data_IF_859865764630
#
_entry.id   IF_859865764630
#
_cell.length_a   1.000
_cell.length_b   1.000
_cell.length_c   1.000
_cell.angle_alpha   90.00
_cell.angle_beta   90.00
_cell.angle_gamma   90.00
#
_symmetry.space_group_name_H-M   'P 1'
#
loop_
_entity.id
_entity.type
_entity.pdbx_description
1 polymer ?
#
# COMPACT_ATOMS: atom_id res chain seq x y z
N UNK A 1 -6.37 -18.31 14.50
CA UNK A 1 -6.20 -20.05 14.36
C UNK A 1 -5.06 -21.16 13.81
N UNK A 2 -4.22 -20.42 12.95
CA UNK A 2 -3.03 -21.01 13.10
C UNK A 2 -1.88 -20.39 13.99
N UNK A 3 -1.89 -19.39 14.74
CA UNK A 3 -1.01 -18.45 15.37
C UNK A 3 -0.80 -19.64 16.77
N UNK A 4 -1.99 -19.88 17.38
CA UNK A 4 -1.76 -20.78 18.19
C UNK A 4 -0.79 -22.00 17.92
N UNK A 5 -0.97 -22.64 17.09
CA UNK A 5 -0.69 -23.85 16.70
C UNK A 5 0.90 -23.56 16.63
N UNK A 6 1.16 -22.76 15.83
CA UNK A 6 2.86 -22.29 15.51
C UNK A 6 3.55 -20.91 17.17
N UNK A 7 2.23 -21.22 17.74
CA UNK A 7 3.01 -20.78 18.77
C UNK A 7 3.30 -18.81 18.87
N UNK A 8 2.10 -18.05 17.82
CA UNK A 8 2.62 -17.10 17.31
C UNK A 8 1.58 -16.20 17.76
N UNK A 9 2.17 -14.46 18.43
CA UNK A 9 1.49 -13.82 19.21
C UNK A 9 -0.19 -13.09 18.00
N UNK A 10 0.70 -13.13 16.84
CA UNK A 10 -0.20 -12.44 15.58
C UNK A 10 0.34 -13.14 14.36
N UNK A 11 -0.56 -12.42 13.58
CA UNK A 11 -0.18 -13.19 12.33
C UNK A 11 1.12 -12.47 11.52
N UNK A 12 2.50 -12.92 11.04
CA UNK A 12 3.60 -12.89 11.17
C UNK A 12 3.71 -11.68 9.34
N UNK A 13 2.52 -12.80 8.41
CA UNK A 13 2.67 -12.27 6.93
C UNK A 13 1.42 -11.64 6.81
N UNK A 14 1.11 -10.26 7.42
CA UNK A 14 -0.66 -9.67 7.58
C UNK A 14 0.21 -8.92 6.61
N UNK A 15 -0.90 -8.63 5.58
CA UNK A 15 -0.45 -7.75 4.53
C UNK A 15 -1.22 -5.86 4.26
N UNK A 16 -1.37 -5.67 5.63
CA UNK A 16 -1.14 -4.44 6.54
C UNK A 16 0.07 -3.68 6.66
N UNK A 17 0.21 -2.71 5.92
CA UNK A 17 1.43 -2.21 6.34
C UNK A 17 1.62 -2.00 8.08
N UNK A 18 2.92 -2.15 8.11
CA UNK A 18 3.21 -2.45 9.42
C UNK A 18 5.13 -1.97 9.99
N UNK A 19 4.98 -0.94 10.73
CA UNK A 19 6.42 -0.72 10.82
C UNK A 19 7.32 -1.12 11.31
N UNK A 20 6.61 -2.08 12.87
CA UNK A 20 7.25 -2.73 13.49
C UNK A 20 7.86 -4.07 12.47
N UNK A 21 6.78 -4.38 11.37
CA UNK A 21 7.25 -5.51 10.70
C UNK A 21 8.41 -5.07 9.42
N UNK A 22 9.14 -4.24 9.86
CA UNK A 22 9.49 -3.41 8.47
C UNK A 22 11.19 -4.36 8.62
N UNK A 23 11.21 -5.31 7.81
CA UNK A 23 12.67 -6.02 7.70
C UNK A 23 13.77 -4.88 6.94
N UNK A 24 14.71 -4.17 7.70
CA UNK A 24 15.62 -3.44 7.17
C UNK A 24 16.32 -4.49 6.05
N UNK A 25 16.26 -4.85 5.23
CA UNK A 25 17.00 -5.02 3.96
C UNK A 25 17.93 -4.46 3.88
N UNK A 26 18.99 -5.06 2.65
CA UNK A 26 20.09 -3.49 2.20
C UNK A 26 18.99 -2.45 1.08
N UNK A 27 18.68 -3.28 0.81
CA UNK A 27 17.81 -1.85 -0.45
C UNK A 27 16.82 -1.04 0.33
N UNK A 28 16.49 -1.91 1.26
CA UNK A 28 15.35 -0.75 2.36
C UNK A 28 16.49 0.34 2.98
N UNK A 29 17.44 -0.21 3.77
CA UNK A 29 18.18 0.43 4.15
C UNK A 29 18.56 1.72 3.44
N UNK A 30 19.25 1.76 2.24
CA UNK A 30 19.86 2.32 1.46
C UNK A 30 18.62 3.31 0.99
N UNK A 31 17.45 2.67 0.41
CA UNK A 31 16.44 3.67 0.39
C UNK A 31 16.29 4.51 1.50
N UNK A 32 15.90 4.57 2.87
CA UNK A 32 15.85 5.02 3.76
C UNK A 32 17.17 6.37 3.97
N UNK A 33 18.14 5.95 3.60
CA UNK A 33 19.32 6.99 3.70
C UNK A 33 19.18 7.46 2.83
N UNK A 34 18.78 7.58 1.64
CA UNK A 34 18.85 8.21 0.48
C UNK A 34 17.56 9.13 0.67
N UNK A 35 16.86 8.25 1.18
CA UNK A 35 15.58 9.89 1.35
C UNK A 35 15.57 10.56 2.48
N UNK A 36 16.45 10.05 3.62
CA UNK A 36 16.86 11.02 4.86
C UNK A 36 17.89 11.66 4.27
N UNK A 37 18.61 11.66 3.73
CA UNK A 37 19.33 12.51 2.80
C UNK A 37 18.93 13.76 2.24
N UNK A 38 18.00 13.23 1.13
CA UNK A 38 16.91 14.20 0.49
C UNK A 38 16.59 15.27 1.30
N UNK A 39 16.04 15.12 2.60
CA UNK A 39 15.13 15.58 3.72
C UNK A 39 16.47 16.68 4.40
N UNK A 40 17.20 16.01 4.64
CA UNK A 40 18.42 17.04 5.58
C UNK A 40 19.19 18.12 4.30
N UNK A 41 19.47 17.59 2.98
CA UNK A 41 19.85 18.16 2.27
C UNK A 41 18.86 19.43 1.74
N UNK A 42 17.95 19.24 2.50
CA UNK A 42 16.39 20.30 1.54
C UNK A 42 16.32 19.97 0.57
N UNK A 43 16.01 18.98 -0.25
CA UNK A 43 16.07 18.88 -1.87
C UNK A 43 14.78 19.14 -1.97
N UNK A 44 14.77 20.02 -2.52
CA UNK A 44 12.86 19.97 -3.71
C UNK A 44 12.19 19.14 -3.57
N UNK A 45 12.53 18.03 -4.29
CA UNK A 45 12.06 17.15 -4.60
C UNK A 45 12.46 15.89 -4.48
N UNK A 46 12.23 14.70 -3.93
CA UNK A 46 12.52 13.34 -3.71
C UNK A 46 11.52 12.74 -4.55
N UNK A 47 12.04 11.72 -5.17
CA UNK A 47 11.42 10.31 -5.34
C UNK A 47 11.57 9.28 -5.26
N UNK A 48 10.45 8.40 -5.03
CA UNK A 48 10.56 7.10 -4.35
C UNK A 48 9.82 6.29 -5.54
N UNK A 49 10.35 4.96 -6.05
CA UNK A 49 9.71 4.34 -6.97
C UNK A 49 9.88 2.83 -7.00
N UNK A 50 8.83 1.59 -6.71
CA UNK A 50 9.36 0.83 -6.93
C UNK A 50 7.88 -0.44 -7.48
N UNK A 51 7.98 -1.43 -7.51
CA UNK A 51 7.10 -2.70 -7.58
C UNK A 51 5.47 -2.57 -6.41
N UNK A 52 4.55 -3.03 -6.84
CA UNK A 52 3.64 -2.96 -6.21
C UNK A 52 3.69 -4.10 -5.09
N UNK A 53 3.34 -3.60 -4.10
CA UNK A 53 3.99 -4.63 -3.19
C UNK A 53 5.53 -4.49 -2.49
N UNK A 54 6.38 -3.59 -3.14
CA UNK A 54 7.75 -3.19 -2.80
C UNK A 54 8.27 -3.02 -1.42
N UNK A 55 6.90 -2.26 -0.04
CA UNK A 55 7.00 -2.10 1.00
C UNK A 55 7.66 -0.35 1.09
N UNK A 56 6.85 0.49 -0.30
CA UNK A 56 7.31 1.83 -0.09
C UNK A 56 6.76 2.48 1.29
N UNK A 57 5.25 1.93 0.92
CA UNK A 57 4.66 2.55 2.18
C UNK A 57 4.73 2.35 4.10
N UNK A 58 5.28 0.94 3.70
CA UNK A 58 6.38 1.02 4.96
C UNK A 58 7.41 1.86 5.36
N UNK A 59 7.94 1.74 4.20
CA UNK A 59 9.36 2.93 4.37
C UNK A 59 8.99 3.99 4.57
N UNK A 60 7.92 4.45 3.73
CA UNK A 60 7.86 6.08 4.14
C UNK A 60 6.92 5.94 5.60
N UNK A 61 6.20 4.96 6.26
CA UNK A 61 5.73 5.62 7.94
C UNK A 61 6.94 5.70 8.64
N UNK A 62 8.18 4.80 8.30
CA UNK A 62 8.78 4.68 9.33
C UNK A 62 10.11 5.39 9.04
N UNK A 63 10.30 6.23 7.97
CA UNK A 63 10.68 7.60 7.90
C UNK A 63 10.19 8.62 8.12
N UNK A 64 8.46 8.52 8.29
CA UNK A 64 7.89 9.61 9.41
C UNK A 64 8.37 9.84 10.27
N UNK A 65 8.17 8.02 11.00
CA UNK A 65 8.66 7.86 12.44
C UNK A 65 9.80 8.42 13.35
N UNK A 66 10.84 8.38 12.48
CA UNK A 66 12.05 9.22 12.66
C UNK A 66 12.30 10.65 12.35
N UNK A 67 11.37 10.92 11.62
CA UNK A 67 12.03 12.73 11.53
C UNK A 67 11.84 13.40 13.22
N UNK A 68 12.52 14.15 12.62
CA UNK A 68 12.30 15.28 14.32
C UNK A 68 11.10 15.88 14.67
N UNK A 69 10.99 16.59 15.66
CA UNK A 69 9.80 17.31 15.68
C UNK A 69 9.53 19.00 15.20
N UNK A 70 10.71 19.23 13.94
CA UNK A 70 11.10 20.45 13.55
C UNK A 70 10.02 20.20 12.04
N UNK A 71 9.76 18.81 11.72
CA UNK A 71 9.73 18.53 10.46
C UNK A 71 7.67 18.53 10.21
N UNK A 72 6.71 19.43 9.83
CA UNK A 72 5.65 19.68 9.59
C UNK A 72 5.50 18.47 8.63
N UNK A 73 4.92 17.35 8.50
CA UNK A 73 4.88 17.09 7.91
C UNK A 73 2.69 16.70 7.06
N UNK A 74 2.78 16.89 5.85
CA UNK A 74 1.16 16.78 4.77
C UNK A 74 1.41 16.02 3.96
N UNK A 75 0.92 14.88 4.88
CA UNK A 75 0.22 13.51 3.54
C UNK A 75 -1.06 13.62 2.62
N UNK A 76 -0.29 13.19 1.33
CA UNK A 76 -1.78 12.89 0.45
C UNK A 76 -1.92 11.49 -0.23
N UNK A 77 -2.72 10.74 0.31
CA UNK A 77 -2.71 9.12 -0.38
C UNK A 77 -3.32 9.01 -1.34
N UNK A 78 -4.81 9.85 -1.05
CA UNK A 78 -5.64 10.13 -2.27
C UNK A 78 -4.87 10.88 -3.56
N UNK A 79 -4.59 10.16 -4.86
CA UNK A 79 -3.95 11.21 -5.61
C UNK A 79 -4.87 10.97 -7.04
N UNK A 80 -6.31 10.01 -7.09
CA UNK A 80 -7.07 10.30 -8.04
C UNK A 80 -7.61 11.62 -8.20
N UNK A 81 -7.25 13.05 -7.82
CA UNK A 81 -7.60 14.50 -8.34
C UNK A 81 -7.45 15.00 -8.69
N UNK A 82 -8.39 16.35 -9.30
CA UNK A 82 -7.85 17.50 -9.84
C UNK A 82 -7.30 18.19 -9.49
N UNK A 83 -6.36 18.87 -10.41
CA UNK A 83 -5.21 19.60 -9.53
C UNK A 83 -5.48 21.13 -8.37
N UNK A 84 -6.77 21.27 -8.63
CA UNK A 84 -7.74 21.97 -7.67
C UNK A 84 -8.06 21.48 -6.46
N UNK A 85 -8.27 20.27 -6.35
CA UNK A 85 -8.73 19.10 -5.31
C UNK A 85 -7.77 18.79 -4.50
N UNK A 86 -6.28 18.48 -5.18
CA UNK A 86 -5.03 18.18 -4.66
C UNK A 86 -4.48 19.33 -4.19
N UNK A 87 -4.44 21.24 -4.20
CA UNK A 87 -4.00 22.14 -3.98
C UNK A 87 -4.77 21.96 -2.52
N UNK A 88 -5.89 21.96 -2.42
CA UNK A 88 -7.37 21.67 -1.57
C UNK A 88 -6.97 20.72 -0.32
N UNK A 89 -6.77 19.40 -1.01
CA UNK A 89 -6.18 18.17 -0.09
C UNK A 89 -4.56 18.45 0.92
N UNK A 90 -3.81 19.16 0.32
CA UNK A 90 -2.31 19.53 0.84
C UNK A 90 -2.49 20.82 1.73
N UNK A 91 -3.45 21.98 0.90
CA UNK A 91 -3.82 22.75 2.22
C UNK A 91 -4.49 22.22 3.63
N UNK A 92 -5.33 21.69 3.18
CA UNK A 92 -6.41 20.98 4.60
C UNK A 92 -5.34 20.16 5.68
N UNK A 93 -4.77 19.27 5.07
CA UNK A 93 -3.07 18.47 5.42
C UNK A 93 -2.48 19.40 6.54
N UNK A 94 -2.39 20.60 5.78
CA UNK A 94 -1.24 21.60 6.16
C UNK A 94 -1.84 22.33 7.72
N UNK A 95 -3.47 21.91 7.80
CA UNK A 95 -4.40 22.51 8.84
C UNK A 95 -5.36 23.98 8.58
N UNK A 96 -5.29 24.16 6.92
CA UNK A 96 -5.57 25.42 6.19
C UNK A 96 -7.05 25.32 6.33
N UNK A 97 -7.98 25.90 6.38
CA UNK A 97 -8.80 26.01 6.02
C UNK A 97 -9.06 26.53 4.59
N UNK A 98 -9.99 25.78 3.65
CA UNK A 98 -10.32 25.55 2.12
C UNK A 98 -11.29 26.25 1.83
N UNK A 99 -12.46 26.30 3.09
CA UNK A 99 -13.43 26.60 2.33
C UNK A 99 -14.11 27.86 1.65
N UNK A 100 -14.98 27.17 0.60
CA UNK A 100 -15.08 28.47 -0.54
C UNK A 100 -13.89 29.29 -0.84
N UNK A 101 -12.57 29.21 -0.55
CA UNK A 101 -11.83 29.74 -1.61
C UNK A 101 -10.97 29.36 -3.03
N UNK A 102 -10.79 30.47 -3.53
CA UNK A 102 -10.49 30.37 -4.87
C UNK A 102 -9.39 29.56 -4.41
N UNK A 103 -8.64 29.30 -5.99
CA UNK A 103 -6.83 28.79 -6.27
C UNK A 103 -5.89 29.90 -5.90
N UNK A 104 -6.27 31.04 -6.12
CA UNK A 104 -5.34 31.91 -5.83
C UNK A 104 -4.79 32.40 -3.98
N UNK A 105 -6.39 32.55 -3.97
CA UNK A 105 -6.24 32.35 -2.39
C UNK A 105 -5.51 31.48 -1.42
N UNK A 106 -5.99 29.68 -2.04
CA UNK A 106 -5.49 28.74 -1.65
C UNK A 106 -3.59 29.16 -1.50
N UNK A 107 -3.19 29.35 -2.62
CA UNK A 107 -1.69 29.45 -2.65
C UNK A 107 -1.10 30.22 -2.02
N UNK A 108 -1.87 31.65 -1.89
CA UNK A 108 -1.19 32.94 -0.65
C UNK A 108 -1.23 31.90 0.44
N UNK A 109 -2.38 32.01 1.19
CA UNK A 109 -2.42 31.53 2.48
C UNK A 109 -1.43 30.05 2.57
N UNK A 110 -1.44 29.35 2.00
CA UNK A 110 -0.03 28.41 1.86
C UNK A 110 1.38 29.00 1.83
N UNK A 111 1.35 29.53 0.77
CA UNK A 111 2.55 30.64 1.04
C UNK A 111 3.07 31.66 2.70
N UNK A 112 2.15 31.87 3.04
CA UNK A 112 1.70 32.58 3.99
C UNK A 112 2.28 31.22 5.24
N UNK A 113 1.58 30.50 5.39
CA UNK A 113 1.47 29.16 6.45
C UNK A 113 3.17 28.83 5.95
N UNK A 114 3.96 28.62 5.05
CA UNK A 114 5.09 28.12 4.65
C UNK A 114 6.43 28.91 4.60
N UNK A 115 6.20 30.41 4.85
CA UNK A 115 6.60 31.34 5.67
C UNK A 115 6.70 31.14 7.12
N UNK A 116 5.32 30.86 7.79
CA UNK A 116 5.38 31.20 9.07
C UNK A 116 6.00 29.77 9.37
N UNK A 117 6.24 28.85 9.11
CA UNK A 117 6.80 27.39 9.69
C UNK A 117 8.11 27.87 9.62
N UNK A 118 8.71 28.21 8.59
CA UNK A 118 10.08 28.51 8.33
C UNK A 118 10.75 29.91 9.51
N UNK A 119 9.77 30.79 10.00
CA UNK A 119 10.59 31.82 10.70
C UNK A 119 10.06 30.58 12.80
N UNK A 120 9.44 29.88 12.47
CA UNK A 120 9.63 29.11 13.72
C UNK A 120 10.98 27.78 13.78
N UNK A 121 11.31 28.13 12.48
CA UNK A 121 12.47 27.13 12.39
C UNK A 121 11.88 25.32 11.81
N UNK A 122 10.50 25.47 11.56
CA UNK A 122 10.32 23.81 11.29
C UNK A 122 10.46 24.17 9.86
N UNK A 123 10.48 22.44 9.17
CA UNK A 123 10.52 22.02 7.44
C UNK A 123 9.38 21.70 7.48
N UNK A 124 8.41 22.19 6.66
CA UNK A 124 7.07 22.01 5.71
C UNK A 124 7.48 20.84 4.53
N UNK A 125 7.44 19.64 5.05
CA UNK A 125 7.15 18.03 3.89
C UNK A 125 5.86 17.42 3.46
N UNK A 126 5.67 17.87 2.32
CA UNK A 126 4.45 17.04 1.66
C UNK A 126 4.97 16.08 1.01
N UNK A 127 4.31 15.10 1.55
CA UNK A 127 5.07 13.40 1.05
C UNK A 127 3.72 13.21 0.15
N UNK A 128 3.46 12.44 -0.70
CA UNK A 128 2.57 12.26 -2.08
C UNK A 128 2.71 10.74 -2.18
N UNK A 129 2.01 9.83 -1.72
CA UNK A 129 1.81 8.32 -1.87
C UNK A 129 1.19 8.33 -3.05
N UNK A 130 1.20 6.83 -3.81
CA UNK A 130 0.68 6.43 -5.11
C UNK A 130 0.55 7.76 -5.99
N UNK A 131 1.84 7.87 -6.21
CA UNK A 131 1.58 9.64 -7.04
C UNK A 131 1.84 9.29 -8.87
N UNK A 132 1.84 7.80 -8.89
CA UNK A 132 1.68 6.88 -10.65
C UNK A 132 0.53 7.27 -11.04
N UNK A 133 -0.91 7.97 -9.59
CA UNK A 133 -2.43 8.39 -10.11
C UNK A 133 -2.28 9.55 -10.46
N UNK A 134 -0.96 10.15 -10.21
CA UNK A 134 -1.48 11.98 -10.88
C UNK A 134 -1.74 12.09 -11.99
N UNK A 135 -1.98 13.36 -12.64
CA UNK A 135 -2.26 13.47 -13.99
C UNK A 135 -0.91 14.55 -13.89
N UNK A 136 -0.57 14.76 -15.36
CA UNK A 136 0.44 15.54 -16.09
C UNK A 136 0.17 16.85 -15.91
N UNK A 137 -1.08 17.48 -15.19
CA UNK A 137 -1.61 18.44 -14.50
C UNK A 137 -1.03 19.07 -13.25
N UNK A 138 -1.66 18.05 -12.69
CA UNK A 138 -1.34 17.68 -11.08
C UNK A 138 -0.17 17.37 -10.81
N UNK A 139 1.00 16.68 -11.65
CA UNK A 139 2.28 17.28 -11.00
C UNK A 139 2.82 18.18 -11.31
N UNK A 140 2.16 18.92 -12.58
CA UNK A 140 2.89 20.33 -12.82
C UNK A 140 2.18 21.36 -11.70
N UNK A 141 1.19 21.27 -11.07
CA UNK A 141 0.96 22.17 -10.10
C UNK A 141 1.47 21.70 -8.82
N UNK A 142 1.89 20.21 -8.29
CA UNK A 142 2.86 20.19 -7.29
C UNK A 142 4.12 20.84 -7.96
N UNK A 143 4.77 21.00 -9.37
CA UNK A 143 5.97 21.58 -9.06
C UNK A 143 6.01 23.27 -9.29
N UNK A 144 4.41 23.94 -9.35
CA UNK A 144 4.73 24.80 -9.07
C UNK A 144 4.70 25.35 -7.52
N UNK A 145 3.95 24.42 -6.74
CA UNK A 145 4.02 24.18 -5.51
C UNK A 145 5.52 24.68 -5.03
N UNK A 146 6.28 23.82 -5.34
CA UNK A 146 8.20 23.80 -5.25
C UNK A 146 8.70 25.30 -5.93
N UNK A 147 8.13 26.05 -6.25
CA UNK A 147 8.28 27.61 -6.64
C UNK A 147 7.76 28.48 -5.46
N UNK A 148 7.81 28.06 -4.20
CA UNK A 148 7.43 28.56 -3.34
C UNK A 148 8.49 28.66 -2.12
N UNK A 149 9.55 29.78 -2.59
CA UNK A 149 11.01 29.88 -1.89
C UNK A 149 10.88 31.12 -1.21
N UNK A 150 12.29 31.55 -0.57
CA UNK A 150 13.03 32.53 -0.41
C UNK A 150 13.62 32.57 -1.10
N UNK A 151 15.13 33.85 -1.16
CA UNK A 151 16.00 34.43 -1.90
C UNK A 151 16.80 33.22 -1.67
N UNK A 152 16.92 32.27 -0.37
CA UNK A 152 18.22 31.75 0.09
C UNK A 152 17.55 30.26 0.21
N UNK A 153 16.34 29.67 0.34
CA UNK A 153 16.14 28.32 0.34
C UNK A 153 14.09 28.18 0.20
N UNK A 154 14.22 26.58 -0.26
CA UNK A 154 13.05 26.45 -0.49
C UNK A 154 12.31 26.42 0.56
N UNK A 155 11.08 26.26 0.79
CA UNK A 155 9.90 26.86 1.91
C UNK A 155 9.22 25.49 2.00
N UNK A 156 9.22 24.52 0.66
CA UNK A 156 8.31 23.08 0.86
C UNK A 156 9.30 22.07 0.40
N UNK A 157 9.57 20.99 0.79
CA UNK A 157 9.92 19.63 0.56
C UNK A 157 9.05 18.65 -0.29
N UNK A 158 9.08 18.28 -0.99
CA UNK A 158 8.26 17.49 -1.91
C UNK A 158 8.98 16.15 -2.12
N UNK A 159 8.32 14.68 -1.48
CA UNK A 159 8.41 13.31 -1.59
C UNK A 159 7.30 12.87 -2.06
N UNK A 160 7.57 11.86 -3.31
CA UNK A 160 6.52 11.57 -4.33
C UNK A 160 7.05 10.34 -3.99
N UNK A 161 6.16 9.06 -3.40
CA UNK A 161 6.16 7.63 -3.58
C UNK A 161 5.33 7.30 -4.53
N UNK A 162 5.90 6.29 -5.64
CA UNK A 162 4.93 5.58 -6.65
C UNK A 162 5.27 4.47 -7.23
N UNK A 163 4.59 3.93 -8.28
CA UNK A 163 4.94 2.58 -9.33
C UNK A 163 5.95 2.62 -10.14
N UNK A 164 6.50 2.23 -10.99
CA UNK A 164 7.50 2.49 -11.91
C UNK A 164 6.42 3.34 -13.29
N UNK A 165 5.82 3.26 -12.85
CA UNK A 165 5.09 4.00 -13.99
C UNK A 165 5.21 5.73 -14.07
N UNK A 166 5.48 6.19 -12.47
CA UNK A 166 5.50 7.81 -12.61
C UNK A 166 6.90 7.75 -13.12
N UNK A 167 8.10 7.11 -12.84
CA UNK A 167 9.07 7.13 -13.62
C UNK A 167 8.73 7.97 -14.77
N UNK A 168 8.13 6.38 -16.16
CA UNK A 168 7.82 6.81 -16.92
C UNK A 168 7.03 8.17 -17.52
N UNK A 169 5.99 8.71 -16.50
CA UNK A 169 5.56 9.91 -16.72
C UNK A 169 6.21 11.00 -16.59
N UNK A 170 7.55 11.11 -15.63
CA UNK A 170 8.23 12.18 -15.04
C UNK A 170 9.09 12.40 -16.20
N UNK A 171 9.32 10.92 -16.96
CA UNK A 171 9.94 10.88 -17.98
C UNK A 171 9.48 11.56 -19.20
N UNK A 172 8.43 11.90 -19.56
CA UNK A 172 7.93 12.46 -20.35
C UNK A 172 8.47 13.86 -20.93
N UNK A 173 8.27 14.47 -22.48
CA UNK A 173 8.54 15.80 -22.59
C UNK A 173 7.69 16.65 -21.36
N UNK A 174 6.59 16.77 -21.51
CA UNK A 174 6.00 17.29 -20.55
C UNK A 174 6.35 17.97 -19.59
N UNK A 175 6.72 16.73 -18.73
CA UNK A 175 7.28 17.50 -17.19
C UNK A 175 8.95 17.41 -17.39
N UNK A 176 9.74 17.73 -18.52
CA UNK A 176 11.08 17.84 -18.53
C UNK A 176 11.43 19.00 -17.20
N UNK A 177 10.82 20.16 -17.33
CA UNK A 177 10.82 21.26 -16.31
C UNK A 177 10.94 20.94 -14.87
N UNK A 178 10.00 19.36 -14.46
CA UNK A 178 9.78 18.80 -13.27
C UNK A 178 10.83 17.38 -13.00
N UNK A 179 11.09 17.31 -13.79
CA UNK A 179 12.73 16.07 -13.80
C UNK A 179 13.84 16.82 -13.59
N UNK A 180 13.56 18.25 -13.77
CA UNK A 180 15.33 18.68 -13.84
C UNK A 180 14.80 19.43 -12.03
N UNK A 181 14.14 19.58 -11.05
CA UNK A 181 14.02 19.77 -10.08
C UNK A 181 14.18 18.41 -8.95
N UNK A 182 14.57 17.50 -9.51
CA UNK A 182 14.39 16.23 -8.45
C UNK A 182 15.81 15.53 -8.39
N UNK A 183 16.13 16.10 -6.71
CA UNK A 183 17.15 16.06 -6.63
C UNK A 183 17.69 14.56 -5.95
N UNK A 184 16.77 13.70 -5.86
CA UNK A 184 16.57 12.45 -5.15
C UNK A 184 16.17 12.06 -5.53
N UNK A 185 16.61 10.44 -6.63
CA UNK A 185 15.42 9.40 -6.87
C UNK A 185 16.06 8.31 -6.21
N UNK A 186 15.53 7.49 -5.75
CA UNK A 186 15.66 5.93 -5.71
C UNK A 186 14.45 4.93 -6.02
N UNK A 187 15.19 3.92 -6.84
CA UNK A 187 14.06 2.91 -7.11
C UNK A 187 13.81 1.21 -6.22
N UNK A 188 13.27 1.35 -5.11
CA UNK A 188 12.86 0.15 -4.47
C UNK A 188 12.72 -0.77 -4.95
N UNK A 189 13.98 -1.82 -4.97
CA UNK A 189 14.03 -3.44 -5.68
C UNK A 189 13.30 -4.31 -4.99
N UNK A 190 13.28 -5.32 -5.30
CA UNK A 190 12.59 -6.57 -4.94
C UNK A 190 13.95 -7.29 -4.14
N UNK A 191 13.47 -8.12 -2.88
CA UNK A 191 14.46 -8.21 -1.79
C UNK A 191 15.46 -9.55 -2.86
N UNK A 192 16.28 -9.55 -2.54
CA UNK A 192 17.46 -11.11 -2.95
C UNK A 192 16.92 -11.96 -2.48
N UNK A 193 17.77 -13.38 -2.50
CA UNK A 193 17.34 -14.22 -2.54
C UNK A 193 17.51 -14.73 -0.74
N UNK A 194 18.59 -14.41 -0.16
CA UNK A 194 19.39 -14.61 1.43
C UNK A 194 18.51 -13.07 2.10
N UNK A 195 18.05 -12.01 1.38
CA UNK A 195 16.95 -11.47 1.79
C UNK A 195 15.71 -11.46 2.30
N UNK A 196 15.87 -12.36 1.07
CA UNK A 196 13.88 -13.12 1.35
C UNK A 196 14.62 -14.18 2.13
N UNK A 197 14.38 -14.75 2.74
CA UNK A 197 15.02 -15.89 3.83
C UNK A 197 15.24 -14.97 4.86
N UNK A 198 15.80 -14.15 5.37
CA UNK A 198 15.96 -13.36 6.27
C UNK A 198 14.93 -12.64 6.46
N UNK A 199 14.11 -11.87 5.69
CA UNK A 199 13.13 -11.49 6.12
C UNK A 199 11.75 -12.60 6.25
N UNK A 200 11.57 -13.69 5.87
CA UNK A 200 10.51 -14.45 5.96
C UNK A 200 11.06 -14.75 7.88
N UNK A 201 12.36 -15.33 7.98
CA UNK A 201 12.52 -15.44 9.40
C UNK A 201 12.38 -14.70 10.31
N UNK A 202 12.42 -13.07 10.25
CA UNK A 202 12.78 -11.91 11.23
C UNK A 202 11.30 -11.92 11.37
N UNK A 203 10.10 -12.26 10.16
CA UNK A 203 8.91 -11.76 10.44
C UNK A 203 8.21 -12.80 11.44
N UNK A 204 8.44 -14.07 11.04
CA UNK A 204 8.17 -15.23 12.25
C UNK A 204 8.88 -14.93 13.42
N UNK A 205 9.90 -14.42 13.58
CA UNK A 205 10.70 -14.08 15.11
C UNK A 205 9.60 -13.29 16.05
N UNK A 206 9.70 -12.01 15.33
CA UNK A 206 9.13 -10.91 15.53
C UNK A 206 7.47 -11.42 15.88
N UNK A 207 6.65 -11.95 15.31
CA UNK A 207 5.59 -12.77 16.06
C UNK A 207 5.60 -14.09 16.77
N UNK A 208 6.82 -14.58 17.03
CA UNK A 208 7.03 -15.73 18.08
C UNK A 208 6.79 -15.26 19.19
N UNK A 209 5.97 -16.47 20.32
CA UNK A 209 5.75 -16.05 21.61
C UNK A 209 6.83 -17.28 22.39
N UNK A 210 7.85 -17.92 21.62
CA UNK A 210 8.84 -18.64 22.06
C UNK A 210 9.85 -18.92 20.65
N UNK A 211 9.83 -20.19 20.79
CA UNK A 211 11.00 -20.88 19.20
C UNK A 211 10.10 -20.43 18.31
N UNK A 212 10.81 -20.04 17.47
CA UNK A 212 9.62 -19.46 16.21
C UNK A 212 9.66 -20.96 15.29
N UNK A 213 8.53 -20.73 14.07
CA UNK A 213 8.91 -22.30 13.02
C UNK A 213 9.95 -21.37 12.37
N UNK A 214 10.34 -22.56 11.71
CA UNK A 214 11.38 -21.69 10.58
C UNK A 214 10.92 -22.15 9.05
N UNK A 215 11.33 -21.33 8.33
CA UNK A 215 11.61 -21.87 6.70
C UNK A 215 13.24 -22.50 6.79
N UNK A 216 13.53 -23.84 6.05
CA UNK A 216 13.88 -24.33 5.71
C UNK A 216 15.07 -23.57 4.25
N UNK A 217 16.26 -23.15 4.46
CA UNK A 217 16.95 -22.02 3.36
C UNK A 217 16.21 -22.49 1.71
N UNK A 218 16.23 -23.83 1.35
CA UNK A 218 15.26 -24.29 0.40
C UNK A 218 14.06 -23.80 -0.16
N UNK A 219 13.00 -24.04 1.14
CA UNK A 219 11.72 -23.40 1.24
C UNK A 219 12.10 -21.77 0.88
N UNK A 220 12.83 -21.28 1.39
CA UNK A 220 12.69 -19.81 1.02
C UNK A 220 13.31 -19.50 -0.61
N UNK A 221 14.20 -20.43 -0.83
CA UNK A 221 14.51 -20.08 -2.01
C UNK A 221 13.33 -20.47 -3.34
N UNK A 222 12.41 -21.14 -2.58
CA UNK A 222 11.17 -21.51 -3.06
C UNK A 222 10.37 -20.44 -3.66
N UNK A 223 10.12 -19.41 -2.32
CA UNK A 223 9.34 -18.61 -2.00
C UNK A 223 9.94 -17.81 -3.17
N UNK A 224 11.03 -17.60 -2.89
CA UNK A 224 11.57 -15.99 -3.38
C UNK A 224 11.91 -15.99 -5.27
N UNK A 225 11.95 -17.58 -5.58
CA UNK A 225 11.84 -17.70 -7.01
C UNK A 225 10.20 -17.73 -7.46
N UNK A 226 8.94 -18.13 -6.50
CA UNK A 226 7.85 -18.02 -7.18
C UNK A 226 7.36 -16.24 -6.49
N UNK A 227 7.70 -15.10 -6.25
CA UNK A 227 7.75 -14.36 -6.06
C UNK A 227 8.10 -13.13 -6.25
N UNK A 228 9.58 -13.68 -7.06
CA UNK A 228 10.29 -12.31 -7.26
C UNK A 228 10.77 -11.66 -6.82
N UNK A 229 11.26 -12.02 -5.00
CA UNK A 229 11.50 -11.17 -4.22
C UNK A 229 10.52 -10.16 -3.70
N UNK A 230 9.46 -9.97 -3.91
CA UNK A 230 8.53 -8.91 -4.20
C UNK A 230 7.78 -9.40 -2.07
N UNK A 231 7.94 -8.36 -0.97
CA UNK A 231 7.56 -8.80 -0.57
C UNK A 231 5.94 -9.56 0.22
N UNK A 232 5.20 -8.41 -0.66
CA UNK A 232 3.36 -8.28 -0.66
C UNK A 232 3.22 -9.78 -0.95
N UNK A 233 4.05 -10.25 -1.88
CA UNK A 233 3.74 -11.82 -2.92
C UNK A 233 4.39 -12.92 -1.48
N UNK A 234 5.46 -12.80 -1.29
CA UNK A 234 6.42 -13.62 -0.03
C UNK A 234 5.46 -13.42 0.88
N UNK A 235 4.78 -12.81 1.27
CA UNK A 235 3.84 -12.69 2.36
C UNK A 235 2.62 -13.58 2.38
N UNK A 236 1.95 -13.40 0.99
CA UNK A 236 0.80 -14.44 0.59
C UNK A 236 1.52 -16.01 0.16
N UNK A 237 2.43 -16.14 0.12
CA UNK A 237 2.72 -17.10 0.01
C UNK A 237 3.23 -17.91 1.40
N UNK A 238 4.00 -17.49 2.27
CA UNK A 238 4.47 -17.44 3.59
C UNK A 238 2.72 -17.55 4.58
N UNK A 239 1.82 -16.85 4.43
CA UNK A 239 0.87 -16.76 5.31
C UNK A 239 -0.60 -17.78 4.82
N UNK A 240 -0.37 -18.02 3.15
CA UNK A 240 -0.87 -20.03 2.83
C UNK A 240 -0.39 -20.86 3.53
N UNK A 241 1.05 -20.86 2.93
CA UNK A 241 1.78 -21.99 3.80
C UNK A 241 1.85 -22.79 5.34
N UNK A 242 1.31 -21.56 6.01
CA UNK A 242 1.09 -21.57 7.64
C UNK A 242 -0.20 -22.04 7.62
N UNK A 243 -1.59 -21.75 7.09
CA UNK A 243 -2.73 -21.96 6.66
C UNK A 243 -2.55 -23.67 6.15
N UNK A 244 -1.87 -23.92 5.30
CA UNK A 244 -2.12 -25.40 4.99
C UNK A 244 -1.43 -26.35 5.63
N UNK A 245 -0.12 -25.58 6.37
CA UNK A 245 0.32 -26.96 7.51
C UNK A 245 0.10 -26.78 8.82
N UNK A 246 -1.24 -25.97 8.84
CA UNK A 246 -1.91 -25.81 10.11
C UNK A 246 -3.27 -26.74 9.65
N UNK A 247 -3.77 -26.78 8.58
CA UNK A 247 -4.88 -27.84 7.73
C UNK A 247 -4.47 -29.55 8.29
N UNK A 248 -3.27 -29.83 8.01
CA UNK A 248 -2.72 -30.81 7.58
C UNK A 248 -1.86 -31.22 8.91
N UNK A 249 -2.05 -30.65 9.66
CA UNK A 249 -1.24 -30.98 11.32
C UNK A 249 0.58 -31.19 11.06
N UNK A 250 0.84 -30.05 9.92
CA UNK A 250 2.10 -30.16 10.13
C UNK A 250 2.87 -28.86 10.38
N UNK A 251 4.22 -29.60 11.64
CA UNK A 251 4.54 -28.43 12.53
C UNK A 251 5.45 -27.56 11.79
N UNK A 252 6.03 -28.05 10.34
CA UNK A 252 7.06 -27.38 9.57
C UNK A 252 6.81 -27.02 8.61
N UNK A 253 6.99 -25.82 7.97
CA UNK A 253 7.14 -25.77 6.09
C UNK A 253 8.16 -26.19 5.78
N UNK A 254 8.02 -27.46 4.79
CA UNK A 254 8.89 -27.75 3.87
C UNK A 254 8.87 -27.19 2.41
N UNK A 255 9.58 -27.99 1.23
CA UNK A 255 9.29 -27.88 0.12
C UNK A 255 8.08 -28.68 -0.57
N UNK A 256 7.70 -29.64 0.41
CA UNK A 256 6.43 -30.28 -0.05
C UNK A 256 5.45 -29.67 -0.17
N UNK A 257 5.53 -29.10 1.32
CA UNK A 257 4.20 -28.11 1.22
C UNK A 257 3.85 -26.74 0.52
N UNK A 258 5.16 -26.58 0.56
CA UNK A 258 5.51 -25.00 -0.55
C UNK A 258 5.18 -25.61 -2.08
N UNK A 259 5.09 -26.63 -2.52
CA UNK A 259 5.06 -27.35 -3.58
C UNK A 259 3.13 -27.38 -3.57
N UNK A 260 2.60 -27.71 -2.86
CA UNK A 260 0.95 -27.94 -2.61
C UNK A 260 0.33 -26.19 -2.73
N UNK A 261 0.90 -25.28 -1.70
CA UNK A 261 0.81 -24.43 -1.62
C UNK A 261 0.71 -23.65 -2.97
N UNK A 262 2.05 -23.33 -3.70
CA UNK A 262 2.26 -22.63 -5.04
C UNK A 262 1.55 -23.10 -6.13
N UNK A 263 1.13 -24.85 -5.81
CA UNK A 263 -0.07 -25.08 -7.55
C UNK A 263 -1.50 -24.50 -7.15
N UNK A 264 -2.04 -24.55 -5.49
CA UNK A 264 -3.15 -23.93 -5.47
C UNK A 264 -3.36 -22.74 -5.57
N UNK A 265 -2.22 -21.55 -5.39
CA UNK A 265 -1.88 -20.36 -5.67
C UNK A 265 -2.23 -19.89 -6.64
N UNK A 266 -1.65 -20.49 -7.76
CA UNK A 266 -1.18 -20.48 -9.40
C UNK A 266 -3.07 -21.03 -9.75
N UNK A 267 -3.42 -22.28 -9.31
CA UNK A 267 -4.76 -22.33 -10.15
C UNK A 267 -5.94 -21.16 -9.70
N UNK A 268 -5.79 -20.72 -8.19
CA UNK A 268 -6.56 -19.83 -7.61
C UNK A 268 -6.57 -18.39 -8.50
N UNK A 269 -5.14 -18.46 -9.73
CA UNK A 269 -5.29 -16.91 -10.36
C UNK A 269 -4.27 -15.74 -9.31
N UNK A 270 -4.10 -16.03 -7.62
CA UNK A 270 -3.77 -15.18 -7.01
C UNK A 270 -2.12 -15.00 -7.69
N UNK A 271 -0.90 -15.76 -7.91
CA UNK A 271 0.38 -15.72 -8.42
C UNK A 271 0.00 -15.63 -9.68
N UNK A 272 0.85 -15.11 -10.66
CA UNK A 272 0.57 -15.76 -11.84
C UNK A 272 1.05 -16.93 -12.51
N UNK A 273 0.60 -17.58 -13.45
CA UNK A 273 0.56 -19.10 -13.90
C UNK A 273 2.14 -18.99 -14.44
N UNK A 274 3.12 -18.03 -14.88
CA UNK A 274 4.31 -18.01 -15.33
C UNK A 274 5.42 -17.67 -14.61
N UNK A 275 6.85 -18.12 -14.87
CA UNK A 275 7.95 -17.66 -13.88
C UNK A 275 7.50 -16.13 -13.87
N UNK A 276 7.82 -15.84 -12.39
CA UNK A 276 8.16 -14.00 -12.49
C UNK A 276 9.48 -13.76 -13.41
N UNK A 277 8.60 -12.83 -13.94
CA UNK A 277 9.47 -12.19 -14.94
C UNK A 277 10.64 -11.56 -13.72
N UNK A 278 11.86 -11.87 -14.65
CA UNK A 278 13.45 -11.64 -13.91
C UNK A 278 13.48 -9.80 -13.68
N UNK A 279 13.76 -9.20 -12.95
CA UNK A 279 13.71 -7.46 -12.74
C UNK A 279 14.81 -7.10 -13.52
N UNK A 280 14.02 -6.19 -14.63
CA UNK A 280 15.00 -5.95 -15.50
C UNK A 280 16.19 -4.96 -14.82
N UNK A 281 17.06 -5.49 -15.80
CA UNK A 281 18.62 -4.55 -15.17
C UNK A 281 18.93 -3.22 -15.06
N UNK A 282 19.15 -2.99 -13.99
CA UNK A 282 19.06 -1.47 -13.46
C UNK A 282 19.60 -0.60 -14.81
N UNK A 283 19.06 0.29 -15.45
CA UNK A 283 19.68 1.38 -16.15
C UNK A 283 20.81 1.84 -15.59
N UNK A 284 21.54 1.73 -16.48
CA UNK A 284 23.35 2.27 -15.80
C UNK A 284 22.73 3.77 -16.22
N UNK A 285 22.46 4.39 -14.51
CA UNK A 285 22.78 5.90 -14.34
C UNK A 285 24.17 6.64 -15.03
N UNK A 286 24.06 7.35 -15.99
CA UNK A 286 24.69 7.46 -16.26
C UNK A 286 24.91 8.65 -15.39
N UNK A 287 26.35 9.22 -14.75
CA UNK A 287 26.36 10.54 -14.10
C UNK A 287 25.99 11.54 -14.79
N UNK A 288 24.83 12.30 -14.00
CA UNK A 288 24.60 13.97 -14.87
C UNK A 288 25.71 14.52 -14.25
N UNK A 289 26.45 15.20 -15.41
CA UNK A 289 27.41 16.02 -15.05
C UNK A 289 26.62 17.37 -14.17
N UNK A 290 27.39 18.11 -13.09
CA UNK A 290 27.21 19.01 -12.37
C UNK A 290 26.98 20.53 -13.40
N UNK A 291 26.08 21.16 -13.39
CA UNK A 291 25.52 22.71 -13.87
C UNK A 291 26.72 23.50 -12.89
N UNK A 292 27.74 24.05 -14.04
CA UNK A 292 28.58 25.36 -13.52
C UNK A 292 27.61 26.40 -13.24
N UNK A 293 27.58 27.22 -12.23
CA UNK A 293 26.20 28.44 -12.21
C UNK A 293 27.18 29.73 -13.18
N UNK A 294 26.19 30.11 -13.95
CA UNK A 294 26.37 31.55 -14.95
C UNK A 294 25.74 32.23 -13.71
N UNK A 295 26.14 33.00 -12.98
CA UNK A 295 25.00 34.58 -12.49
C UNK A 295 24.52 36.07 -13.69
N UNK A 296 23.63 35.81 -13.89
CA UNK A 296 23.55 36.95 -14.83
C UNK A 296 22.29 37.69 -14.12
N UNK A 297 22.64 39.43 -14.15
CA UNK A 297 21.84 40.30 -12.95
C UNK A 297 20.92 40.90 -14.38
N UNK A 298 19.91 41.28 -13.56
CA UNK A 298 19.07 41.77 -14.47
C UNK A 298 17.78 42.85 -13.56
N UNK A 299 17.51 43.91 -13.96
CA UNK A 299 17.16 45.13 -12.96
C UNK A 299 15.54 44.74 -12.88
N UNK A 300 14.78 44.89 -11.52
CA UNK A 300 13.81 44.55 -11.21
C UNK A 300 12.84 45.88 -11.84
N UNK A 301 12.00 46.43 -12.49
CA UNK A 301 10.57 47.22 -12.65
C UNK A 301 9.75 47.33 -11.18
N UNK A 302 9.48 48.31 -10.27
CA UNK A 302 8.03 48.39 -9.47
C UNK A 302 6.96 48.52 -10.30
N UNK A 303 5.71 47.64 -10.42
CA UNK A 303 4.62 47.44 -10.63
C UNK A 303 3.53 47.63 -9.09
N UNK A 304 3.26 49.40 -9.33
CA UNK A 304 1.81 49.70 -8.19
C UNK A 304 0.97 48.80 -8.23
N UNK A 305 0.46 48.49 -6.62
CA UNK A 305 -0.52 47.40 -6.15
C UNK A 305 -1.72 48.64 -6.47
N UNK A 306 -2.59 47.79 -6.81
CA UNK A 306 -3.97 48.47 -7.38
C UNK A 306 -5.08 47.40 -6.27
N UNK A 307 -5.75 47.97 -5.50
CA UNK A 307 -6.64 47.15 -4.27
C UNK A 307 -7.72 46.41 -5.00
N UNK A 308 -8.42 45.79 -5.06
CA UNK A 308 -9.74 45.37 -5.87
C UNK A 308 -10.63 45.47 -3.75
N UNK A 309 -12.08 46.52 -4.90
CA UNK A 309 -13.01 46.33 -3.85
C UNK A 309 -13.77 45.23 -3.50
N UNK A 310 -14.14 44.97 -2.39
CA UNK A 310 -14.99 43.90 -1.91
C UNK A 310 -15.86 43.79 -1.79
N UNK A 311 -16.54 42.39 -2.69
CA UNK A 311 -17.38 42.23 -3.28
C UNK A 311 -18.58 41.64 -2.01
N UNK A 312 -19.65 42.24 -1.99
CA UNK A 312 -20.69 41.43 -0.66
C UNK A 312 -21.22 40.81 -1.42
N UNK A 313 -21.23 39.42 -0.52
CA UNK A 313 -21.59 37.82 -0.49
C UNK A 313 -22.93 38.12 0.02
N UNK A 314 -23.77 37.38 -1.05
CA UNK A 314 -25.36 38.08 -0.82
C UNK A 314 -25.44 36.84 0.12
N UNK A 315 -26.39 36.90 0.66
CA UNK A 315 -27.52 36.19 1.90
C UNK A 315 -27.53 35.06 1.49
N UNK A 316 -28.19 34.88 -0.12
CA UNK A 316 -28.74 33.78 -0.87
C UNK A 316 -27.75 32.66 -1.26
N UNK A 317 -26.24 32.93 -1.46
CA UNK A 317 -24.83 32.33 -1.63
C UNK A 317 -24.83 31.41 -0.27
N UNK A 318 -24.94 32.23 0.63
CA UNK A 318 -24.14 31.56 2.14
C UNK A 318 -25.94 30.55 2.39
N UNK A 319 -26.77 30.99 2.33
CA UNK A 319 -27.80 29.97 2.17
C UNK A 319 -28.10 28.65 1.31
N UNK A 320 -27.61 28.68 0.06
CA UNK A 320 -27.54 27.40 -0.77
C UNK A 320 -26.02 27.06 -0.24
N UNK A 321 -24.85 27.33 0.23
CA UNK A 321 -23.83 26.71 0.74
C UNK A 321 -23.89 25.55 1.95
N UNK A 322 -24.70 26.67 2.69
CA UNK A 322 -25.44 25.78 4.12
C UNK A 322 -26.29 24.36 4.11
N UNK A 323 -27.38 24.95 2.63
CA UNK A 323 -27.94 23.69 2.34
C UNK A 323 -27.33 22.62 1.57
N UNK A 324 -26.07 22.92 0.83
CA UNK A 324 -25.32 21.74 0.38
C UNK A 324 -24.60 20.85 0.97
N UNK A 325 -24.16 21.63 2.22
CA UNK A 325 -23.20 21.16 3.36
C UNK A 325 -24.20 19.98 4.14
N UNK A 326 -25.18 21.14 4.27
CA UNK A 326 -26.30 19.44 5.34
C UNK A 326 -26.74 18.52 4.22
N UNK A 327 -26.53 18.79 2.66
CA UNK A 327 -27.13 17.79 1.56
C UNK A 327 -25.91 16.75 2.04
N UNK A 328 -24.59 16.99 1.30
CA UNK A 328 -23.61 16.51 1.59
C UNK A 328 -23.04 15.71 3.25
N UNK A 329 -23.36 16.22 4.65
CA UNK A 329 -23.75 15.69 5.80
C UNK A 329 -25.06 13.84 5.55
N UNK A 330 -25.62 14.51 4.99
CA UNK A 330 -27.00 13.47 5.12
C UNK A 330 -26.18 12.28 4.01
N UNK A 331 -26.01 12.73 3.20
CA UNK A 331 -25.08 11.38 1.76
C UNK A 331 -24.13 10.77 2.70
N UNK A 332 -22.76 11.36 3.47
CA UNK A 332 -22.03 10.73 4.27
C UNK A 332 -22.69 9.92 5.19
N UNK A 333 -23.91 10.24 5.66
CA UNK A 333 -24.41 9.78 7.06
C UNK A 333 -24.41 8.52 6.78
N UNK A 334 -25.87 8.43 4.99
CA UNK A 334 -26.34 7.39 4.37
C UNK A 334 -25.31 6.22 4.03
N UNK A 335 -24.09 6.50 3.65
CA UNK A 335 -22.96 5.77 3.30
C UNK A 335 -22.18 5.44 4.69
N UNK A 336 -22.17 5.39 5.48
CA UNK A 336 -21.67 5.09 7.25
C UNK A 336 -22.65 4.03 7.26
N UNK A 337 -24.27 4.17 7.74
CA UNK A 337 -25.29 2.97 7.63
C UNK A 337 -24.92 2.09 6.68
N UNK A 338 -25.07 2.74 5.38
CA UNK A 338 -24.78 1.38 4.40
C UNK A 338 -23.25 0.60 4.80
N UNK A 339 -22.47 0.88 5.39
CA UNK A 339 -21.32 0.28 5.16
C UNK A 339 -21.65 -0.55 6.73
N UNK A 340 -22.05 0.05 7.77
CA UNK A 340 -22.80 -0.90 9.00
C UNK A 340 -23.24 -1.41 8.31
N UNK A 341 -24.42 -2.15 7.69
CA UNK A 341 -25.39 -2.89 7.00
C UNK A 341 -24.56 -3.64 6.84
N UNK A 342 -23.77 -3.62 5.62
CA UNK A 342 -22.93 -4.14 5.15
C UNK A 342 -21.44 -5.41 6.03
N UNK A 343 -21.37 -4.89 6.91
CA UNK A 343 -20.28 -5.40 8.32
C UNK A 343 -21.09 -6.23 8.82
N UNK A 344 -22.55 -5.99 9.42
CA UNK A 344 -23.70 -6.88 9.93
C UNK A 344 -23.74 -7.89 8.99
N UNK A 345 -23.95 -7.89 7.70
CA UNK A 345 -24.28 -9.16 7.18
C UNK A 345 -22.76 -9.92 6.99
N UNK A 346 -22.13 -9.12 6.72
CA UNK A 346 -20.75 -10.21 6.28
C UNK A 346 -20.79 -10.61 8.09
N UNK A 347 -20.70 -10.14 8.66
CA UNK A 347 -20.34 -10.68 9.85
C UNK A 347 -21.29 -11.78 10.48
N UNK A 348 -22.52 -11.67 10.22
CA UNK A 348 -23.90 -12.91 10.44
C UNK A 348 -22.97 -13.73 9.38
N UNK A 349 -22.68 -13.84 7.90
CA UNK A 349 -22.32 -14.33 7.15
C UNK A 349 -21.30 -15.61 7.88
N UNK A 350 -19.84 -14.63 8.18
CA UNK A 350 -19.15 -15.57 9.17
C UNK A 350 -19.46 -16.30 9.93
N UNK A 351 -20.48 -16.16 10.67
CA UNK A 351 -20.78 -16.83 11.94
C UNK A 351 -21.68 -18.05 11.41
N UNK A 352 -22.73 -18.07 10.27
CA UNK A 352 -23.27 -19.02 9.61
C UNK A 352 -22.94 -20.11 9.39
N UNK A 353 -21.58 -19.73 8.41
CA UNK A 353 -20.38 -20.80 8.09
C UNK A 353 -19.52 -20.99 8.57
N UNK A 354 -19.55 -20.57 10.43
CA UNK A 354 -18.43 -21.43 11.76
C UNK A 354 -19.49 -22.16 11.92
N UNK A 355 -20.74 -22.02 12.45
CA UNK A 355 -21.72 -23.13 12.44
C UNK A 355 -21.32 -24.50 11.67
N UNK A 356 -21.71 -23.87 10.00
CA UNK A 356 -21.86 -25.29 9.52
C UNK A 356 -20.33 -25.53 9.19
N UNK A 357 -19.54 -25.59 9.71
CA UNK A 357 -18.00 -26.03 9.52
C UNK A 357 -18.01 -26.99 10.89
N UNK A 358 -18.37 -26.39 12.19
CA UNK A 358 -18.65 -27.13 12.93
C UNK A 358 -19.42 -28.40 13.03
N UNK A 359 -20.33 -28.18 12.47
CA UNK A 359 -21.26 -29.01 12.50
C UNK A 359 -20.57 -30.47 11.12
N UNK A 360 -20.17 -30.22 10.28
CA UNK A 360 -19.75 -30.89 9.34
C UNK A 360 -18.23 -31.45 10.19
N UNK A 361 -17.82 -31.15 10.65
CA UNK A 361 -16.91 -31.60 11.32
C UNK A 361 -17.00 -32.65 12.72
N UNK A 362 -17.89 -32.32 13.19
CA UNK A 362 -18.88 -33.00 14.43
C UNK A 362 -19.24 -34.85 13.48
N UNK A 363 -19.51 -34.19 12.42
CA UNK A 363 -20.14 -35.46 12.14
C UNK A 363 -19.04 -36.44 11.09
N UNK A 364 -18.27 -35.74 10.73
CA UNK A 364 -16.51 -36.97 10.69
C UNK A 364 -15.78 -37.34 11.55
N UNK A 365 -16.15 -36.97 12.81
CA UNK A 365 -15.44 -37.50 14.28
C UNK A 365 -16.36 -38.25 14.95
N UNK A 366 -17.18 -39.06 14.33
CA UNK A 366 -18.24 -40.19 14.64
C UNK A 366 -17.57 -41.60 15.17
N UNK A 367 -16.89 -41.96 15.79
CA UNK A 367 -16.14 -43.66 15.99
C UNK A 367 -17.16 -44.42 15.42
N UNK A 368 -17.30 -44.97 14.12
CA UNK A 368 -17.94 -46.49 14.16
C UNK A 368 -18.00 -47.33 15.27
N UNK A 369 -18.84 -47.41 16.53
CA UNK A 369 -18.71 -48.65 17.12
C UNK A 369 -18.69 -49.93 16.58
N UNK A 370 -17.79 -50.53 16.35
CA UNK A 370 -18.18 -51.97 16.20
C UNK A 370 -18.94 -52.85 16.84
N UNK A 371 -19.54 -53.22 15.80
CA UNK A 371 -20.72 -54.40 16.73
C UNK A 371 -20.34 -56.01 15.84
N UNK A 372 -19.54 -56.73 16.50
CA UNK A 372 -19.32 -57.85 16.11
C UNK A 372 -20.80 -58.92 15.93
N UNK A 373 -21.21 -59.36 14.62
CA UNK A 373 -22.29 -60.57 15.13
C UNK A 373 -21.98 -61.46 13.57
N UNK A 374 -21.97 -62.20 13.29
CA UNK A 374 -21.40 -63.19 12.19
C UNK A 374 -22.82 -63.84 11.19
N UNK A 375 -22.49 -65.06 10.61
CA UNK A 375 -22.52 -64.73 8.94
C UNK A 375 -23.58 -65.81 8.30
N UNK A 376 -23.63 -65.29 6.93
CA UNK A 376 -24.21 -65.55 6.31
C UNK A 376 -25.41 -64.83 5.35
N UNK A 377 -25.19 -64.44 3.43
CA UNK A 377 -26.44 -64.46 3.39
C UNK A 377 -25.56 -63.53 1.92
N UNK A 378 -25.23 -64.42 0.57
CA UNK A 378 -25.18 -63.83 -0.54
C UNK A 378 -26.48 -63.24 -1.20
N UNK A 379 -26.04 -62.01 -1.77
CA UNK A 379 -26.17 -61.36 -2.52
C UNK A 379 -25.65 -60.33 -3.90
N UNK A 380 -25.60 -60.30 -4.81
CA UNK A 380 -24.72 -59.48 -5.86
C UNK A 380 -25.51 -58.33 -6.27
N UNK A 381 -24.93 -57.46 -6.10
CA UNK A 381 -25.22 -55.76 -6.70
C UNK A 381 -24.14 -55.16 -7.05
N UNK A 382 -23.34 -55.14 -8.20
CA UNK A 382 -22.34 -54.34 -8.08
C UNK A 382 -23.24 -53.06 -8.44
N UNK A 383 -22.21 -51.82 -7.40
CA UNK A 383 -22.19 -50.15 -7.70
C UNK A 383 -20.78 -49.91 -7.25
N UNK A 384 -19.87 -49.30 -8.69
CA UNK A 384 -18.94 -48.82 -8.38
C UNK A 384 -19.18 -47.37 -8.08
N UNK A 385 -18.58 -47.00 -6.47
CA UNK A 385 -18.35 -46.17 -6.23
C UNK A 385 -16.87 -45.23 -5.66
N UNK A 386 -16.26 -44.87 -6.40
CA UNK A 386 -14.83 -43.98 -6.68
C UNK A 386 -14.63 -43.68 -5.37
N UNK A 387 -13.96 -43.64 -4.59
CA UNK A 387 -13.75 -42.63 -3.68
C UNK A 387 -12.39 -41.56 -3.82
N UNK A 388 -12.96 -40.85 -4.90
CA UNK A 388 -12.25 -39.42 -5.37
C UNK A 388 -13.23 -38.14 -5.65
N UNK A 389 -13.49 -37.44 -4.11
CA UNK A 389 -13.97 -36.09 -4.46
C UNK A 389 -14.16 -35.71 -3.50
N UNK A 390 -12.78 -35.44 -2.37
CA UNK A 390 -12.71 -34.27 -1.44
C UNK A 390 -13.48 -32.94 -1.93
N UNK A 391 -14.38 -32.17 -1.24
CA UNK A 391 -15.10 -31.51 -1.52
C UNK A 391 -14.17 -29.94 -1.45
N UNK A 392 -13.74 -29.73 -2.89
CA UNK A 392 -12.92 -28.74 -2.60
C UNK A 392 -12.41 -27.54 -1.70
N UNK A 393 -11.15 -27.50 -1.17
CA UNK A 393 -10.63 -26.64 -0.23
C UNK A 393 -10.76 -25.71 -1.13
N UNK A 394 -10.64 -25.12 -2.63
CA UNK A 394 -10.54 -23.84 -3.09
C UNK A 394 -11.66 -23.32 -3.41
N UNK A 395 -12.85 -23.63 -2.84
CA UNK A 395 -13.82 -23.11 -2.54
C UNK A 395 -13.62 -22.12 -1.45
N UNK A 396 -13.01 -22.75 0.26
CA UNK A 396 -13.05 -21.74 1.20
C UNK A 396 -12.11 -20.89 1.06
N UNK A 397 -10.73 -21.19 0.27
CA UNK A 397 -9.82 -19.95 0.24
C UNK A 397 -10.17 -18.98 -0.22
N UNK A 398 -10.91 -19.30 -1.71
CA UNK A 398 -11.40 -18.30 -2.28
C UNK A 398 -12.88 -17.86 -1.62
N UNK A 399 -13.29 -17.86 -0.33
CA UNK A 399 -14.34 -17.06 0.00
C UNK A 399 -13.38 -16.40 1.39
N UNK A 400 -12.12 -16.54 1.65
CA UNK A 400 -11.42 -16.55 2.86
C UNK A 400 -10.37 -15.26 1.95
N UNK A 401 -9.92 -15.08 0.80
CA UNK A 401 -9.38 -13.65 -0.16
C UNK A 401 -10.28 -12.81 -0.25
N UNK A 402 -11.66 -12.68 -0.26
CA UNK A 402 -12.41 -11.70 -0.60
C UNK A 402 -12.61 -11.40 -1.64
N UNK A 403 -12.35 -12.44 -3.06
CA UNK A 403 -12.62 -12.09 -4.52
C UNK A 403 -14.04 -12.52 -5.15
N UNK A 404 -14.80 -11.66 -4.79
CA UNK A 404 -15.85 -11.33 -4.89
C UNK A 404 -16.32 -10.52 -6.39
N UNK A 405 -16.13 -11.06 -7.86
CA UNK A 405 -16.48 -10.48 -9.32
C UNK A 405 -17.69 -10.19 -9.23
N UNK A 406 -18.39 -8.89 -9.47
CA UNK A 406 -19.65 -8.86 -9.87
C UNK A 406 -19.67 -9.49 -10.89
N UNK A 407 -20.94 -10.06 -11.05
CA UNK A 407 -21.60 -10.77 -12.18
C UNK A 407 -22.16 -9.54 -13.36
N UNK A 408 -21.56 -9.74 -14.33
CA UNK A 408 -21.78 -9.29 -15.59
C UNK A 408 -22.97 -9.65 -16.36
N UNK A 409 -24.04 -9.16 -15.68
CA UNK A 409 -25.41 -9.26 -16.74
C UNK A 409 -25.65 -8.77 -17.95
N UNK A 410 -25.45 -9.75 -19.12
CA UNK A 410 -25.82 -9.72 -20.26
C UNK A 410 -27.06 -9.75 -20.76
N UNK A 411 -27.44 -8.33 -21.00
CA UNK A 411 -28.59 -8.02 -21.66
C UNK A 411 -28.27 -7.98 -23.09
N UNK A 412 -29.23 -8.73 -24.49
CA UNK A 412 -29.53 -8.89 -25.07
C UNK A 412 -30.37 -7.15 -25.75
#
# INVERSE_FOLDING_TARGET
MYEKYYNLRERPFALSPDPEYLYLSRVHSEALDSLRYGIESRAGFIVVTGEVGAGKTTLLQTLLQRLDNRTTVARVVNTTLEPRELLEAIALDFGLDTTGKSKPVLLRDLGHFLVDQRTQGKRPLLVIDEAQNLSAAALEEVRLLSNLETEKSKLLQILLAGQPGLRDTIASPQLEQFRQRIAVSYHLMPLDEPDTASYINYRLAHAALGEPPTFPADAAAMVHRASGGVPRIVNVICDAALVFGYAEERPRVDTQLLEEVLVELRSTGVLPSGPAAAPAPPATTAAVPRPEFAVIPGPFQRHEVVTPRASQVTEEALARAAQEAVDRAARLAAREQAIARRERELAEQRRILAEEYRLMHSLHTRPTASTTADPGGRVSSTSRFSPDQKPGFVGWVRRMLGNSRPAVEARH
#
